data_IF_576656935068
#
_entry.id   IF_576656935068
#
_cell.length_a   1.000
_cell.length_b   1.000
_cell.length_c   1.000
_cell.angle_alpha   90.00
_cell.angle_beta   90.00
_cell.angle_gamma   90.00
#
_symmetry.space_group_name_H-M   'P 1'
#
loop_
_entity.id
_entity.type
_entity.pdbx_description
1 polymer ?
#
# COMPACT_ATOMS: atom_id res chain seq x y z
N UNK A 1 -20.50 -6.98 15.20
CA UNK A 1 -19.88 -8.58 14.70
C UNK A 1 -18.59 -8.70 15.33
N UNK A 2 -18.33 -9.58 16.06
CA UNK A 2 -17.13 -9.60 17.09
C UNK A 2 -16.06 -10.55 15.55
N UNK A 3 -15.43 -10.87 16.18
CA UNK A 3 -14.06 -11.99 15.60
C UNK A 3 -14.23 -13.14 15.31
N UNK A 4 -14.68 -13.80 16.08
CA UNK A 4 -14.99 -15.29 16.26
C UNK A 4 -16.45 -15.05 15.34
N UNK A 5 -17.14 -14.85 15.22
CA UNK A 5 -18.69 -14.71 14.32
C UNK A 5 -18.25 -14.22 12.74
N UNK A 6 -17.18 -13.33 12.58
CA UNK A 6 -16.45 -12.88 11.35
C UNK A 6 -15.63 -14.20 10.53
N UNK A 7 -15.24 -14.58 11.15
CA UNK A 7 -14.24 -16.05 10.98
C UNK A 7 -15.16 -16.67 10.27
N UNK A 8 -16.00 -17.05 11.07
CA UNK A 8 -17.21 -18.05 11.08
C UNK A 8 -17.99 -17.70 9.13
N UNK A 9 -18.21 -16.68 9.30
CA UNK A 9 -18.85 -16.09 7.84
C UNK A 9 -17.93 -16.14 6.71
N UNK A 10 -16.63 -15.92 7.18
CA UNK A 10 -15.62 -15.80 6.06
C UNK A 10 -15.45 -17.53 5.71
N UNK A 11 -15.57 -18.32 6.71
CA UNK A 11 -15.27 -19.88 6.58
C UNK A 11 -16.29 -20.23 5.81
N UNK A 12 -17.82 -19.65 6.00
CA UNK A 12 -18.52 -19.89 4.92
C UNK A 12 -18.49 -19.46 3.69
N UNK A 13 -17.98 -18.27 3.67
CA UNK A 13 -17.40 -18.19 2.27
C UNK A 13 -16.49 -18.49 1.34
N UNK A 14 -16.11 -19.79 2.10
CA UNK A 14 -15.50 -20.56 1.46
C UNK A 14 -15.72 -22.44 1.28
N UNK A 15 -17.23 -22.40 1.80
CA UNK A 15 -17.67 -23.57 1.33
C UNK A 15 -17.82 -24.28 0.00
N UNK A 16 -17.75 -25.37 -0.36
CA UNK A 16 -17.51 -26.31 -1.29
C UNK A 16 -19.55 -26.48 -1.53
N UNK A 17 -20.06 -26.55 -0.98
CA UNK A 17 -21.63 -25.85 -0.89
C UNK A 17 -22.21 -24.62 -1.63
N UNK A 18 -22.27 -24.41 -2.68
CA UNK A 18 -22.55 -23.09 -3.48
C UNK A 18 -23.41 -22.29 -2.43
N UNK A 19 -24.99 -23.03 -1.49
CA UNK A 19 -25.66 -21.91 -1.39
C UNK A 19 -24.94 -21.38 0.19
N UNK A 20 -24.53 -22.26 1.08
CA UNK A 20 -23.45 -21.63 1.98
C UNK A 20 -22.09 -20.51 1.58
N UNK A 21 -21.77 -20.86 0.97
CA UNK A 21 -20.79 -20.00 -0.14
C UNK A 21 -21.42 -18.50 -0.32
N UNK A 22 -22.74 -18.81 -0.91
CA UNK A 22 -23.39 -17.48 -1.20
C UNK A 22 -23.57 -16.85 -0.08
N UNK A 23 -24.39 -17.46 1.02
CA UNK A 23 -24.61 -17.07 1.89
C UNK A 23 -23.85 -16.19 2.93
N UNK A 24 -22.43 -16.88 3.16
CA UNK A 24 -21.84 -16.34 3.38
C UNK A 24 -21.11 -14.55 3.22
N UNK A 25 -21.17 -14.96 1.35
CA UNK A 25 -20.49 -13.76 0.90
C UNK A 25 -21.90 -12.70 0.68
N UNK A 26 -23.06 -13.10 1.25
CA UNK A 26 -24.57 -11.84 1.28
C UNK A 26 -24.04 -11.59 2.81
N UNK A 27 -23.70 -12.41 4.22
CA UNK A 27 -23.74 -11.64 5.22
C UNK A 27 -22.09 -10.78 5.22
N UNK A 28 -20.91 -11.08 4.06
CA UNK A 28 -20.12 -10.03 4.13
C UNK A 28 -20.39 -8.77 3.95
N UNK A 29 -21.32 -8.80 2.70
CA UNK A 29 -21.57 -7.92 2.11
C UNK A 29 -22.65 -7.16 3.03
N UNK A 30 -23.68 -7.56 4.09
CA UNK A 30 -24.67 -6.97 4.83
C UNK A 30 -23.62 -6.31 5.77
N UNK A 31 -22.71 -6.69 6.17
CA UNK A 31 -21.60 -6.04 7.88
C UNK A 31 -20.59 -5.47 7.24
N UNK A 32 -20.26 -5.28 5.93
CA UNK A 32 -18.95 -4.30 4.96
C UNK A 32 -18.89 -3.30 5.90
N UNK A 33 -20.08 -2.20 6.53
CA UNK A 33 -20.19 -1.14 6.68
C UNK A 33 -20.09 -0.65 8.23
N UNK A 34 -20.47 -1.91 8.77
CA UNK A 34 -20.59 -2.25 10.39
C UNK A 34 -19.46 -1.70 11.10
N UNK A 35 -19.19 -0.72 12.36
CA UNK A 35 -18.65 0.06 12.59
C UNK A 35 -17.25 -1.42 12.71
N UNK A 36 -15.82 -1.12 12.90
CA UNK A 36 -14.49 -1.78 13.15
C UNK A 36 -14.35 -2.89 12.14
N UNK A 37 -15.18 -3.05 11.16
CA UNK A 37 -15.08 -4.12 10.77
C UNK A 37 -14.06 -4.52 10.08
N UNK A 38 -13.27 -3.55 9.07
CA UNK A 38 -12.08 -3.32 8.58
C UNK A 38 -10.94 -3.36 9.58
N UNK A 39 -10.90 -3.21 10.23
CA UNK A 39 -9.95 -3.30 11.68
C UNK A 39 -10.16 -5.09 11.98
N UNK A 40 -11.34 -5.42 12.08
CA UNK A 40 -11.72 -6.98 12.64
C UNK A 40 -11.03 -8.09 11.26
N UNK A 41 -10.83 -7.18 10.20
CA UNK A 41 -10.52 -7.79 8.94
C UNK A 41 -9.07 -7.86 8.75
N UNK A 42 -8.54 -6.73 9.71
CA UNK A 42 -6.88 -6.63 9.60
C UNK A 42 -6.35 -7.89 10.56
N UNK A 43 -7.19 -7.80 11.61
CA UNK A 43 -6.62 -8.97 12.87
C UNK A 43 -7.24 -9.91 12.88
N UNK A 44 -7.68 -10.41 11.79
CA UNK A 44 -7.63 -11.76 11.21
C UNK A 44 -7.21 -12.29 10.47
N UNK A 45 -6.45 -11.20 8.90
CA UNK A 45 -5.16 -11.73 8.46
C UNK A 45 -3.86 -11.74 8.96
N UNK A 46 -3.62 -11.04 10.58
CA UNK A 46 -2.46 -11.27 10.88
C UNK A 46 -2.54 -12.17 11.82
N UNK A 47 -3.55 -12.89 12.32
CA UNK A 47 -3.72 -14.22 13.08
C UNK A 47 -2.73 -15.28 13.23
N UNK A 48 -1.97 -15.54 13.66
CA UNK A 48 -1.73 -16.92 13.33
C UNK A 48 -2.10 -18.16 13.41
N UNK A 49 -2.93 -17.95 14.36
CA UNK A 49 -4.07 -18.78 14.95
C UNK A 49 -5.11 -19.76 14.30
N UNK A 50 -5.38 -18.42 13.34
CA UNK A 50 -6.56 -18.04 12.17
C UNK A 50 -5.89 -19.24 10.67
N UNK A 51 -7.24 -20.08 10.39
CA UNK A 51 -6.53 -20.85 8.83
C UNK A 51 -6.14 -19.90 8.05
N UNK A 52 -5.07 -20.51 7.29
CA UNK A 52 -4.23 -19.63 6.30
C UNK A 52 -5.60 -19.31 4.94
N UNK A 53 -6.47 -20.33 4.83
CA UNK A 53 -7.91 -20.52 3.76
C UNK A 53 -8.49 -18.50 4.21
N UNK A 54 -8.98 -18.93 5.80
CA UNK A 54 -9.78 -17.59 6.23
C UNK A 54 -9.27 -16.66 6.03
N UNK A 55 -7.69 -16.52 6.81
CA UNK A 55 -6.93 -15.48 6.19
C UNK A 55 -6.87 -14.84 4.77
N UNK A 56 -6.29 -15.24 4.09
CA UNK A 56 -6.55 -15.44 2.57
C UNK A 56 -7.97 -14.37 2.29
N UNK A 57 -8.97 -15.17 2.69
CA UNK A 57 -10.02 -14.83 2.25
C UNK A 57 -10.26 -13.08 3.02
N UNK A 58 -10.28 -12.86 3.86
CA UNK A 58 -9.97 -11.97 5.13
C UNK A 58 -9.40 -10.74 3.83
N UNK A 59 -8.19 -11.13 3.87
CA UNK A 59 -7.30 -9.96 2.30
C UNK A 59 -7.52 -9.50 1.67
N UNK A 60 -8.56 -10.40 0.71
CA UNK A 60 -9.20 -9.99 -0.25
C UNK A 60 -10.29 -9.54 -0.40
N UNK A 61 -11.00 -9.79 0.75
CA UNK A 61 -12.17 -9.26 0.64
C UNK A 61 -11.83 -7.34 1.38
N UNK A 62 -10.62 -7.70 2.80
CA UNK A 62 -10.77 -6.18 2.68
C UNK A 62 -9.74 -5.02 1.87
N UNK A 63 -9.17 -5.89 0.59
CA UNK A 63 -8.47 -5.09 -0.58
C UNK A 63 -9.57 -4.85 -1.39
N UNK A 64 -11.15 -5.67 -1.72
CA UNK A 64 -11.52 -5.28 -2.47
C UNK A 64 -12.76 -3.95 -1.96
N UNK A 65 -12.96 -3.99 -0.61
CA UNK A 65 -13.17 -2.77 -0.07
C UNK A 65 -12.70 -1.88 -0.12
N UNK A 66 -11.32 -1.49 0.20
CA UNK A 66 -10.69 -0.58 0.62
C UNK A 66 -10.38 -0.04 -0.56
N UNK A 67 -10.30 -0.74 -2.11
CA UNK A 67 -10.50 -0.12 -3.10
C UNK A 67 -11.35 0.60 -3.78
N UNK A 68 -12.64 0.30 -3.40
CA UNK A 68 -14.30 0.79 -3.49
C UNK A 68 -14.45 1.86 -3.04
N UNK A 69 -13.87 1.64 -1.14
CA UNK A 69 -15.14 2.97 -0.36
C UNK A 69 -13.58 3.76 0.17
N UNK A 70 -12.59 3.42 -0.14
CA UNK A 70 -11.88 4.54 1.32
C UNK A 70 -11.26 5.68 0.43
N UNK A 71 -11.71 6.21 -0.79
CA UNK A 71 -11.92 7.31 -0.98
C UNK A 71 -12.79 7.19 -2.33
N UNK A 72 -14.43 7.44 -2.06
CA UNK A 72 -15.35 7.38 -3.05
C UNK A 72 -15.54 8.56 -3.72
N UNK A 73 -16.01 8.82 -5.05
CA UNK A 73 -15.56 9.31 -5.50
C UNK A 73 -16.83 10.72 -5.23
N UNK A 74 -16.55 11.57 -5.87
CA UNK A 74 -17.27 12.92 -5.12
C UNK A 74 -18.76 13.15 -4.85
N UNK A 75 -19.53 12.31 -5.79
CA UNK A 75 -21.01 11.96 -5.35
C UNK A 75 -21.48 11.01 -4.35
N UNK A 76 -20.27 10.24 -3.80
CA UNK A 76 -20.85 9.43 -3.25
C UNK A 76 -20.63 9.85 -0.97
N UNK A 77 -21.19 8.91 -1.02
CA UNK A 77 -21.07 9.35 0.92
C UNK A 77 -20.37 8.33 1.37
N UNK A 78 -19.41 8.71 2.25
CA UNK A 78 -18.68 8.47 2.79
C UNK A 78 -19.00 7.02 3.37
N UNK A 79 -18.81 5.98 3.56
CA UNK A 79 -19.44 4.88 4.28
C UNK A 79 -18.27 4.33 5.18
N UNK A 80 -17.16 4.68 5.63
CA UNK A 80 -16.31 4.44 6.29
C UNK A 80 -15.74 4.94 7.52
N UNK A 81 -16.33 5.01 8.89
CA UNK A 81 -15.69 5.94 10.12
C UNK A 81 -14.47 6.03 9.87
N UNK A 82 -14.23 7.69 10.66
CA UNK A 82 -12.82 8.52 10.44
C UNK A 82 -11.86 7.60 11.41
N UNK A 83 -12.64 7.04 12.86
CA UNK A 83 -11.68 6.40 13.40
C UNK A 83 -11.30 4.94 13.01
N UNK A 84 -11.48 4.39 12.20
CA UNK A 84 -11.60 2.80 11.41
C UNK A 84 -10.30 3.22 10.21
N UNK A 85 -10.49 4.66 9.77
CA UNK A 85 -9.53 4.45 8.78
C UNK A 85 -8.02 4.69 9.55
N UNK A 86 -8.39 5.67 10.80
CA UNK A 86 -7.00 5.50 11.26
C UNK A 86 -6.31 4.58 12.09
N UNK A 87 -6.95 3.98 12.98
CA UNK A 87 -6.41 2.59 13.12
C UNK A 87 -6.16 1.81 12.13
N UNK A 88 -6.75 1.73 11.03
CA UNK A 88 -6.34 1.04 9.17
C UNK A 88 -4.90 1.25 9.06
N UNK A 89 -4.62 2.57 8.96
CA UNK A 89 -3.36 3.70 9.23
C UNK A 89 -2.20 2.99 9.87
N UNK A 90 -2.74 2.83 11.13
CA UNK A 90 -1.67 2.92 12.58
C UNK A 90 -1.07 1.12 12.33
N UNK A 91 -2.05 0.39 11.95
CA UNK A 91 -1.74 -1.10 11.85
C UNK A 91 -1.17 -1.83 10.31
N UNK A 92 -1.44 -1.28 9.84
CA UNK A 92 -1.30 -1.79 8.01
C UNK A 92 0.04 -2.13 7.98
N UNK A 93 1.22 -0.82 8.33
CA UNK A 93 2.42 -0.55 8.25
C UNK A 93 3.09 -1.54 8.38
N UNK A 94 2.83 -2.19 9.90
CA UNK A 94 3.37 -2.87 10.96
C UNK A 94 3.03 -4.77 10.35
N UNK A 95 1.19 -5.04 10.01
CA UNK A 95 1.41 -6.06 9.35
C UNK A 95 1.22 -6.33 8.48
N UNK A 96 2.25 -5.29 7.65
CA UNK A 96 2.53 -6.35 5.97
C UNK A 96 3.91 -6.30 6.01
N UNK A 97 4.37 -6.48 6.79
CA UNK A 97 5.94 -6.55 7.52
C UNK A 97 6.11 -8.10 7.99
N UNK A 98 4.61 -8.49 8.82
CA UNK A 98 4.61 -9.79 9.46
C UNK A 98 3.84 -11.08 8.79
N UNK A 99 2.85 -10.80 8.03
CA UNK A 99 2.00 -11.53 7.06
C UNK A 99 3.09 -12.34 5.93
N UNK A 100 2.79 -13.56 5.57
CA UNK A 100 3.34 -14.46 4.85
C UNK A 100 3.13 -13.06 3.20
N UNK A 101 3.80 -13.43 2.52
CA UNK A 101 3.84 -13.32 1.19
C UNK A 101 2.65 -13.16 0.32
N UNK A 102 1.73 -14.12 0.32
CA UNK A 102 0.44 -14.47 -0.16
C UNK A 102 -0.32 -13.31 0.02
N UNK A 103 -0.35 -13.04 1.58
CA UNK A 103 -1.33 -12.05 2.24
C UNK A 103 -0.50 -10.71 2.06
N UNK A 104 0.70 -10.54 2.14
CA UNK A 104 1.62 -8.84 2.06
C UNK A 104 1.53 -8.65 0.55
N UNK A 105 1.10 -9.53 -0.71
CA UNK A 105 0.54 -9.03 -1.76
C UNK A 105 -0.61 -8.19 -1.83
N UNK A 106 -1.67 -8.73 -1.09
CA UNK A 106 -2.80 -7.79 -0.96
C UNK A 106 -3.25 -6.90 0.11
N UNK A 107 -2.56 -6.68 1.39
CA UNK A 107 -2.23 -5.80 1.97
C UNK A 107 -1.26 -4.58 1.17
N UNK A 108 -0.13 -5.13 0.28
CA UNK A 108 0.35 -4.46 -0.53
C UNK A 108 -0.61 -3.52 -1.52
N UNK A 109 -1.38 -4.00 -2.03
CA UNK A 109 -2.63 -3.46 -3.25
C UNK A 109 -3.12 -2.12 -2.11
N UNK A 110 -3.69 -2.78 -1.15
CA UNK A 110 -4.78 -1.98 -0.18
C UNK A 110 -3.70 -0.56 0.45
N UNK A 111 -2.36 -0.87 0.81
CA UNK A 111 -1.48 0.13 1.20
C UNK A 111 -1.33 1.33 -0.33
N UNK A 112 -1.17 1.11 -1.40
CA UNK A 112 -1.18 1.41 -2.75
C UNK A 112 -2.34 2.41 -2.68
N UNK A 113 -3.40 1.85 -2.61
CA UNK A 113 -4.73 2.99 -2.29
C UNK A 113 -5.17 3.74 -1.45
N UNK A 114 -4.50 3.34 -0.55
CA UNK A 114 -4.38 4.02 1.29
C UNK A 114 -3.22 5.36 0.91
N UNK A 115 -2.18 4.90 0.49
CA UNK A 115 -1.43 6.17 0.16
C UNK A 115 -1.71 6.86 -1.22
N UNK A 116 -2.25 6.52 -1.78
CA UNK A 116 -2.77 7.59 -2.93
C UNK A 116 -3.89 8.55 -2.41
N UNK A 117 -4.73 7.59 -2.10
CA UNK A 117 -5.36 8.98 -0.96
C UNK A 117 -5.22 10.00 0.16
N UNK A 118 -4.82 9.26 0.87
CA UNK A 118 -4.23 9.97 2.39
C UNK A 118 -2.92 10.43 2.39
N UNK A 119 -1.64 10.40 1.69
CA UNK A 119 -0.77 10.61 1.97
C UNK A 119 -0.57 12.05 0.92
N UNK A 120 -0.11 13.31 1.22
CA UNK A 120 0.55 13.42 2.31
C UNK A 120 -0.12 13.83 3.48
N UNK A 121 -1.00 14.71 3.31
CA UNK A 121 -1.97 15.21 4.46
C UNK A 121 -2.63 14.79 5.37
N UNK A 122 -3.24 14.05 5.06
CA UNK A 122 -3.53 13.37 6.03
C UNK A 122 -2.98 12.32 6.88
N UNK A 123 -1.91 11.67 6.39
CA UNK A 123 -1.23 10.72 6.58
C UNK A 123 0.22 11.17 6.80
N UNK A 124 0.63 12.42 7.25
CA UNK A 124 2.32 12.28 7.06
C UNK A 124 3.01 11.57 8.27
N UNK A 125 2.95 11.45 8.95
CA UNK A 125 3.64 9.99 9.77
C UNK A 125 4.09 8.87 9.09
N UNK A 126 3.40 8.63 7.60
CA UNK A 126 4.17 7.76 7.31
C UNK A 126 5.51 7.39 6.67
N UNK A 127 6.22 8.76 6.22
CA UNK A 127 7.37 8.96 6.05
C UNK A 127 8.28 8.53 7.32
N UNK A 128 7.92 9.24 8.49
CA UNK A 128 8.89 9.12 9.17
C UNK A 128 8.89 7.41 10.10
N UNK A 129 7.69 6.77 9.58
CA UNK A 129 7.71 5.12 10.02
C UNK A 129 8.70 4.75 9.22
N UNK A 130 9.02 5.17 7.87
CA UNK A 130 9.73 4.47 6.50
C UNK A 130 11.28 4.95 7.08
N UNK A 131 11.25 6.09 7.69
CA UNK A 131 13.20 6.51 7.76
C UNK A 131 13.52 5.71 9.01
N UNK A 132 12.38 5.52 10.36
CA UNK A 132 12.92 5.13 11.39
C UNK A 132 13.10 3.35 11.18
N UNK A 133 12.09 2.87 10.44
CA UNK A 133 12.31 1.04 10.23
C UNK A 133 13.38 1.17 8.99
N UNK A 134 14.10 1.77 8.20
CA UNK A 134 15.33 1.67 7.27
C UNK A 134 16.22 1.44 7.94
N UNK A 135 16.49 2.01 9.98
CA UNK A 135 17.92 2.06 10.24
C UNK A 135 17.44 0.86 11.07
N UNK A 136 16.59 0.15 11.55
CA UNK A 136 16.15 -1.07 12.23
C UNK A 136 16.12 -2.50 11.44
N UNK A 137 15.83 -3.49 12.37
CA UNK A 137 15.80 -5.06 12.05
C UNK A 137 14.85 -4.44 10.50
N UNK A 138 13.48 -4.09 10.34
CA UNK A 138 12.48 -3.98 9.58
C UNK A 138 12.97 -2.99 8.14
N UNK A 139 14.15 -3.40 7.38
CA UNK A 139 14.59 -2.62 6.59
C UNK A 139 13.91 -3.37 4.94
N UNK A 140 13.90 -4.51 5.22
CA UNK A 140 12.84 -5.13 3.62
C UNK A 140 11.11 -4.22 3.69
N UNK A 141 10.62 -4.55 4.92
CA UNK A 141 9.05 -3.97 5.11
C UNK A 141 9.34 -2.26 5.28
N UNK A 142 10.61 -1.64 5.40
CA UNK A 142 10.04 0.01 5.08
C UNK A 142 10.54 0.13 3.53
N UNK A 143 11.45 -0.72 2.84
CA UNK A 143 11.92 -0.67 1.52
C UNK A 143 10.60 -1.03 1.06
N UNK A 144 10.06 -2.37 1.09
CA UNK A 144 8.26 -2.65 0.61
C UNK A 144 7.40 -1.25 0.62
N UNK A 145 7.59 -0.64 1.65
CA UNK A 145 6.30 0.70 2.14
C UNK A 145 6.99 1.91 0.79
N UNK A 146 8.17 2.01 1.51
CA UNK A 146 8.83 3.32 0.54
C UNK A 146 8.78 2.95 -1.33
N UNK A 147 8.73 1.58 -1.58
CA UNK A 147 8.76 1.70 -3.12
C UNK A 147 7.31 1.62 -3.50
N UNK A 148 6.22 1.28 -2.74
CA UNK A 148 4.98 2.10 -2.80
C UNK A 148 4.89 3.31 -3.19
N UNK A 149 4.95 3.77 -1.96
CA UNK A 149 5.22 5.26 -2.02
C UNK A 149 5.50 6.09 -3.08
N UNK A 150 7.02 5.92 -3.41
CA UNK A 150 7.66 6.26 -4.68
C UNK A 150 7.05 5.93 -6.12
N UNK A 151 6.46 4.71 -6.18
CA UNK A 151 5.78 4.55 -7.45
C UNK A 151 3.99 5.34 -7.78
N UNK A 152 3.60 5.82 -6.19
CA UNK A 152 2.42 6.77 -6.26
C UNK A 152 3.04 8.38 -7.50
N UNK A 153 4.29 7.97 -7.44
CA UNK A 153 5.27 9.82 -8.31
C UNK A 153 5.58 9.43 -9.40
N UNK A 154 6.11 7.79 -9.51
CA UNK A 154 6.12 7.42 -11.50
C UNK A 154 5.29 7.99 -12.30
N UNK A 155 4.04 7.42 -12.22
CA UNK A 155 2.91 7.40 -12.92
C UNK A 155 2.47 9.00 -13.74
N UNK A 156 2.84 10.01 -13.06
CA UNK A 156 2.72 11.76 -13.04
C UNK A 156 3.94 12.14 -14.28
N UNK A 157 5.27 11.17 -14.36
CA UNK A 157 6.33 11.02 -15.14
C UNK A 157 5.62 10.26 -17.03
N UNK A 158 4.61 9.35 -16.75
CA UNK A 158 5.04 8.33 -17.92
C UNK A 158 3.63 9.30 -18.94
N UNK A 159 2.56 9.85 -18.40
CA UNK A 159 1.81 10.48 -19.28
C UNK A 159 2.28 11.67 -20.30
N UNK A 160 3.23 12.11 -19.45
CA UNK A 160 3.87 13.24 -19.83
C UNK A 160 4.99 12.71 -21.68
N UNK A 161 5.42 11.34 -21.41
CA UNK A 161 5.98 11.07 -22.51
C UNK A 161 5.26 10.45 -24.10
N UNK A 162 4.11 10.14 -23.44
CA UNK A 162 3.01 9.99 -25.03
C UNK A 162 3.10 10.75 -25.39
N UNK A 163 2.55 12.20 -24.54
CA UNK A 163 2.22 13.52 -25.45
C UNK A 163 3.57 14.04 -26.21
N UNK A 164 4.84 13.68 -25.58
CA UNK A 164 5.65 14.42 -26.39
C UNK A 164 6.23 13.88 -27.63
N UNK A 165 5.79 12.71 -27.86
CA UNK A 165 5.94 12.11 -29.27
C UNK A 165 4.97 11.98 -30.03
N UNK A 166 3.56 12.94 -30.08
CA UNK A 166 3.04 13.31 -30.89
C UNK A 166 2.18 14.88 -30.49
N UNK A 167 2.29 15.32 -31.58
CA UNK A 167 1.38 16.86 -31.30
C UNK A 167 -0.07 16.56 -31.09
N UNK A 168 0.42 17.11 -30.12
CA UNK A 168 -0.69 18.42 -29.45
C UNK A 168 -0.76 18.97 -28.03
N UNK A 169 0.08 20.36 -28.68
CA UNK A 169 0.18 20.79 -27.69
C UNK A 169 -0.84 21.67 -27.29
N UNK A 170 -2.19 21.28 -27.39
CA UNK A 170 -3.48 21.61 -26.57
C UNK A 170 -3.70 20.99 -25.24
N UNK A 171 -2.86 19.82 -25.01
CA UNK A 171 -2.78 19.09 -23.37
C UNK A 171 -1.66 19.21 -22.91
N UNK A 172 -0.62 19.97 -23.21
CA UNK A 172 0.80 20.34 -22.80
C UNK A 172 0.47 21.06 -21.69
N UNK A 173 -0.05 22.66 -21.76
CA UNK A 173 -0.78 23.23 -21.49
C UNK A 173 -1.28 23.11 -19.68
N UNK A 174 -2.42 22.26 -19.80
CA UNK A 174 -3.00 21.48 -18.64
C UNK A 174 -1.81 20.69 -17.92
N UNK A 175 -1.08 20.18 -18.24
CA UNK A 175 -0.58 19.16 -17.76
C UNK A 175 1.02 19.40 -17.03
N UNK A 176 1.80 20.72 -17.83
CA UNK A 176 2.89 20.97 -17.06
C UNK A 176 2.45 21.89 -16.16
N UNK A 177 1.25 21.80 -15.44
CA UNK A 177 1.45 22.47 -14.10
C UNK A 177 0.58 21.10 -12.94
N UNK A 178 1.03 20.23 -12.95
CA UNK A 178 0.90 19.95 -11.63
C UNK A 178 1.88 21.17 -10.54
N UNK A 179 1.39 21.87 -10.02
CA UNK A 179 2.11 23.12 -9.52
C UNK A 179 3.35 22.50 -8.49
N UNK A 180 4.27 22.69 -8.23
CA UNK A 180 5.61 22.21 -7.58
C UNK A 180 5.35 21.84 -6.04
N UNK A 181 3.88 22.71 -5.63
CA UNK A 181 3.44 21.67 -4.20
C UNK A 181 3.12 20.94 -4.24
N UNK A 182 2.69 19.70 -5.85
CA UNK A 182 1.90 18.63 -5.78
C UNK A 182 3.57 17.34 -5.67
N UNK A 183 4.79 18.48 -6.14
CA UNK A 183 6.11 17.77 -6.39
C UNK A 183 6.46 17.53 -5.06
N UNK A 184 6.34 19.08 -3.99
CA UNK A 184 6.92 18.73 -2.41
C UNK A 184 7.17 17.77 -1.88
N UNK A 185 6.11 17.06 -2.00
CA UNK A 185 6.46 15.48 -1.09
C UNK A 185 7.47 14.70 -1.41
N UNK A 186 8.05 14.39 -3.14
CA UNK A 186 8.82 14.24 -3.76
C UNK A 186 9.66 14.12 -2.77
N UNK A 187 10.33 15.29 -2.84
CA UNK A 187 11.24 16.05 -2.71
C UNK A 187 11.82 16.01 -1.34
N UNK A 188 10.51 16.29 -0.36
CA UNK A 188 10.69 15.16 0.88
C UNK A 188 10.99 13.98 1.40
N UNK A 189 10.53 13.28 0.83
CA UNK A 189 11.17 11.96 0.48
C UNK A 189 12.28 11.40 0.23
N UNK A 190 12.52 12.19 -1.12
CA UNK A 190 14.32 11.91 -1.42
C UNK A 190 15.31 12.10 -0.29
N UNK A 191 15.33 13.37 0.18
CA UNK A 191 15.63 13.95 0.98
C UNK A 191 16.30 13.47 2.46
N UNK A 192 14.72 13.10 2.97
CA UNK A 192 14.53 12.55 4.02
C UNK A 192 15.21 10.50 3.87
N UNK A 193 15.03 9.97 2.82
CA UNK A 193 15.52 8.56 2.67
C UNK A 193 16.79 7.92 2.20
N UNK A 194 16.96 9.18 0.78
CA UNK A 194 18.25 8.59 0.10
C UNK A 194 19.23 9.13 1.31
N UNK A 195 19.98 9.46 1.91
CA UNK A 195 20.97 9.27 2.54
C UNK A 195 21.12 7.70 3.57
N UNK A 196 19.99 7.47 3.82
CA UNK A 196 19.63 5.86 4.45
C UNK A 196 19.74 4.70 3.38
N UNK A 197 19.23 4.95 1.98
CA UNK A 197 19.12 4.35 1.12
C UNK A 197 20.83 3.72 0.67
N UNK A 198 21.53 5.25 0.60
CA UNK A 198 22.71 4.82 -0.15
C UNK A 198 23.61 4.14 1.09
N UNK A 199 23.40 4.54 2.02
CA UNK A 199 24.11 3.45 3.03
C UNK A 199 24.05 2.13 2.90
N UNK A 200 22.94 1.66 2.82
CA UNK A 200 22.19 0.34 3.15
C UNK A 200 22.75 -0.29 1.70
N UNK A 201 22.73 0.86 0.42
CA UNK A 201 23.19 -0.37 -0.73
C UNK A 201 24.62 -0.38 -0.71
N UNK A 202 25.10 0.73 -0.35
CA UNK A 202 26.81 0.67 -0.26
C UNK A 202 27.29 -0.71 1.01
N UNK A 203 26.78 -1.15 1.59
CA UNK A 203 26.76 -2.02 2.51
C UNK A 203 26.63 -3.84 1.96
N UNK A 204 25.24 -3.67 1.02
CA UNK A 204 25.15 -4.42 0.71
C UNK A 204 25.60 -5.02 -0.99
N UNK A 205 26.02 -4.11 -1.51
CA UNK A 205 26.94 -4.54 -2.54
C UNK A 205 28.32 -5.09 -2.40
N UNK A 206 29.20 -5.02 -1.21
CA UNK A 206 30.02 -5.20 -1.07
C UNK A 206 30.45 -6.78 -0.31
N UNK A 207 28.98 -7.52 -0.43
CA UNK A 207 28.78 -8.70 0.40
C UNK A 207 29.01 -9.63 -1.09
N UNK A 208 30.22 -10.16 -1.51
CA UNK A 208 30.84 -11.63 -2.32
C UNK A 208 29.55 -12.56 -2.22
N UNK A 209 29.01 -12.87 -3.14
CA UNK A 209 27.86 -14.07 -3.39
C UNK A 209 26.83 -13.70 -2.71
N UNK A 210 25.85 -12.52 -2.65
CA UNK A 210 24.24 -12.57 -1.90
C UNK A 210 23.43 -13.59 -1.87
N UNK A 211 22.80 -13.61 -1.03
CA UNK A 211 21.76 -14.01 -0.61
C UNK A 211 20.42 -13.84 -1.71
N UNK A 212 19.68 -14.31 -2.49
CA UNK A 212 18.60 -13.92 -3.13
C UNK A 212 17.94 -12.89 -2.71
N UNK A 213 17.70 -13.20 -1.31
CA UNK A 213 17.31 -12.09 -0.31
C UNK A 213 17.80 -10.51 -0.36
N UNK A 214 19.26 -10.71 -0.38
CA UNK A 214 20.45 -9.42 -0.56
C UNK A 214 19.84 -9.15 -1.43
N UNK A 215 20.13 -10.00 -3.16
CA UNK A 215 20.09 -9.37 -4.08
C UNK A 215 18.26 -8.40 -4.69
N UNK A 216 17.34 -9.03 -3.64
CA UNK A 216 16.10 -8.47 -3.96
C UNK A 216 16.24 -7.39 -2.88
N UNK A 217 16.44 -7.19 -2.14
CA UNK A 217 16.76 -5.69 -1.34
C UNK A 217 17.51 -4.74 -2.26
N UNK A 218 18.97 -5.14 -2.74
CA UNK A 218 19.40 -3.67 -4.01
C UNK A 218 18.69 -4.28 -4.78
N UNK A 219 17.87 -5.18 -5.61
CA UNK A 219 16.97 -4.75 -6.43
C UNK A 219 15.81 -3.34 -6.18
N UNK A 220 15.57 -3.99 -5.24
CA UNK A 220 14.56 -2.64 -4.42
C UNK A 220 14.86 -1.42 -4.55
N UNK A 221 16.06 -1.36 -3.87
CA UNK A 221 16.95 -0.10 -3.72
C UNK A 221 17.44 0.55 -5.01
N UNK A 222 17.80 -0.10 -6.05
CA UNK A 222 17.74 0.67 -7.46
C UNK A 222 16.51 0.95 -8.22
N UNK A 223 15.23 0.07 -7.84
CA UNK A 223 13.85 0.61 -8.27
C UNK A 223 13.49 1.88 -7.74
N UNK A 224 13.37 1.78 -6.11
CA UNK A 224 13.64 3.17 -5.77
C UNK A 224 13.98 4.55 -6.26
N UNK A 225 15.49 4.27 -6.29
CA UNK A 225 16.22 5.39 -6.70
C UNK A 225 15.96 5.77 -8.08
N UNK A 226 15.48 4.73 -9.41
CA UNK A 226 15.27 4.97 -9.88
C UNK A 226 13.76 5.85 -10.13
N UNK A 227 12.90 5.22 -9.45
CA UNK A 227 11.82 6.32 -9.71
C UNK A 227 11.69 7.69 -8.84
N UNK A 228 12.47 8.12 -8.21
CA UNK A 228 13.33 9.29 -7.72
C UNK A 228 13.66 10.02 -9.22
N UNK A 229 14.65 9.21 -9.76
CA UNK A 229 15.51 10.32 -10.38
C UNK A 229 14.78 10.39 -11.81
N UNK A 230 13.70 9.78 -12.09
CA UNK A 230 12.84 9.78 -12.94
C UNK A 230 11.66 10.97 -13.09
N UNK A 231 11.46 11.13 -11.92
CA UNK A 231 10.32 12.44 -11.26
C UNK A 231 11.40 13.40 -11.11
N UNK A 232 12.55 13.55 -11.28
CA UNK A 232 13.92 14.82 -10.64
C UNK A 232 14.61 15.46 -12.32
N UNK A 233 14.75 14.48 -13.04
CA UNK A 233 15.57 14.45 -14.12
C UNK A 233 15.12 14.95 -15.59
N UNK A 234 13.86 15.67 -14.99
CA UNK A 234 13.14 16.75 -16.31
C UNK A 234 12.67 18.08 -15.55
N UNK A 235 14.26 18.56 -14.82
CA UNK A 235 14.36 20.22 -15.26
C UNK A 235 15.27 20.07 -16.06
#
# INVERSE_FOLDING_TARGET
MDLPSLAVILQAALSPNPDERKAGEQSLNQFQFAPQHLVRLLQIIVDNNCDMSVRQVASIHFKNFVAKNWSPDSDTQQKILQSDKDLVRDHILTFVTQVPPLLRVQLGECLKTIIHADYPEQWPRLLDWVKHNLQDQQVYGALFVLRILSRKYEYVSIYFILIEKNRAAAFAHVWWFKSDEERTPVYRIVDETFPHLLNIFSRLVQIVNPSLEIADLIKLICKIFWSSIYSFCRI
#
